data_IF_032902973354
#
_entry.id   IF_032902973354
#
_cell.length_a   1.000
_cell.length_b   1.000
_cell.length_c   1.000
_cell.angle_alpha   90.00
_cell.angle_beta   90.00
_cell.angle_gamma   90.00
#
_symmetry.space_group_name_H-M   'P 1'
#
loop_
_entity.id
_entity.type
_entity.pdbx_description
1 polymer ?
#
# COMPACT_ATOMS: atom_id res chain seq x y z
N UNK A 1 -30.28 -16.97 11.93
CA UNK A 1 -28.75 -17.42 12.06
C UNK A 1 -28.03 -15.64 12.47
N UNK A 2 -27.17 -15.43 13.60
CA UNK A 2 -26.35 -14.54 14.18
C UNK A 2 -25.85 -14.00 12.90
N UNK A 3 -25.69 -12.93 12.72
CA UNK A 3 -24.76 -11.93 11.83
C UNK A 3 -23.85 -10.97 12.23
N UNK A 4 -22.76 -11.39 11.59
CA UNK A 4 -21.26 -10.71 11.56
C UNK A 4 -21.08 -9.62 10.73
N UNK A 5 -20.65 -8.36 10.99
CA UNK A 5 -20.35 -7.73 9.56
C UNK A 5 -18.98 -6.91 10.63
N UNK A 6 -17.78 -7.21 9.44
CA UNK A 6 -16.75 -6.30 9.73
C UNK A 6 -16.59 -5.21 8.86
N UNK A 7 -16.45 -4.10 9.37
CA UNK A 7 -16.30 -3.03 8.61
C UNK A 7 -14.46 -2.81 8.64
N UNK A 8 -13.88 -2.44 7.72
CA UNK A 8 -12.83 -2.04 7.76
C UNK A 8 -12.45 -0.32 6.97
N UNK A 9 -11.78 0.53 7.90
CA UNK A 9 -11.51 1.72 7.55
C UNK A 9 -10.15 1.81 6.49
N UNK A 10 -9.96 1.45 5.71
CA UNK A 10 -8.56 1.45 4.93
C UNK A 10 -7.41 2.62 5.16
N UNK A 11 -5.94 2.78 5.70
CA UNK A 11 -5.63 3.74 5.81
C UNK A 11 -5.97 4.30 7.33
N UNK A 12 -6.66 4.02 8.00
CA UNK A 12 -6.91 4.42 9.86
C UNK A 12 -5.86 3.69 10.36
N UNK A 13 -4.84 4.10 11.01
CA UNK A 13 -4.48 3.31 12.09
C UNK A 13 -4.38 4.67 13.35
N UNK A 14 -4.77 3.91 14.49
CA UNK A 14 -4.40 4.54 15.96
C UNK A 14 -2.76 3.88 16.53
N UNK A 15 -2.08 3.41 16.17
CA UNK A 15 -0.90 3.65 16.36
C UNK A 15 -0.17 3.12 15.46
N UNK A 16 1.75 2.98 15.74
CA UNK A 16 2.22 1.90 14.76
C UNK A 16 2.55 0.56 15.56
N UNK A 17 2.82 -0.69 14.85
CA UNK A 17 3.50 -1.54 15.07
C UNK A 17 4.37 -1.48 16.03
N UNK A 18 4.51 -2.79 16.67
CA UNK A 18 5.67 -2.83 17.71
C UNK A 18 7.48 -2.30 17.18
N UNK A 19 7.48 -2.83 15.44
CA UNK A 19 8.56 -3.39 14.52
C UNK A 19 8.56 -1.88 13.86
N UNK A 20 7.62 -0.88 14.06
CA UNK A 20 7.44 0.34 13.26
C UNK A 20 8.41 1.10 12.80
N UNK A 21 9.50 0.50 14.04
CA UNK A 21 11.04 1.78 13.35
C UNK A 21 12.16 0.88 12.28
N UNK A 22 11.07 0.11 12.37
CA UNK A 22 12.18 -0.91 11.12
C UNK A 22 11.65 -0.37 9.33
N UNK A 23 10.87 0.78 9.42
CA UNK A 23 10.48 0.77 8.05
C UNK A 23 10.10 2.14 7.62
N UNK A 24 10.41 2.72 7.10
CA UNK A 24 10.11 3.60 6.08
C UNK A 24 9.51 4.25 4.91
N UNK A 25 9.16 5.36 4.93
CA UNK A 25 8.55 6.10 3.66
C UNK A 25 9.49 7.24 3.16
N UNK A 26 10.44 6.42 2.37
CA UNK A 26 11.10 7.40 1.89
C UNK A 26 12.28 7.56 3.32
N UNK A 27 12.59 8.88 3.58
CA UNK A 27 13.18 9.29 4.85
C UNK A 27 12.63 9.21 6.04
N UNK A 28 11.26 9.26 6.26
CA UNK A 28 10.71 9.32 7.62
C UNK A 28 10.37 7.84 7.97
N UNK A 29 10.62 7.36 9.35
CA UNK A 29 10.95 6.20 9.54
C UNK A 29 8.81 5.95 10.38
N UNK A 30 8.25 5.18 10.07
CA UNK A 30 6.75 4.44 10.61
C UNK A 30 7.00 4.67 12.30
N UNK A 31 7.77 5.07 12.80
CA UNK A 31 7.68 5.21 14.41
C UNK A 31 6.97 6.32 14.92
N UNK A 32 6.09 5.86 15.58
CA UNK A 32 4.92 6.78 15.95
C UNK A 32 4.33 6.78 14.93
N UNK A 33 3.83 6.33 13.84
CA UNK A 33 2.53 6.24 13.06
C UNK A 33 1.74 5.75 13.81
N UNK A 34 0.55 7.13 13.54
CA UNK A 34 -0.96 7.21 14.55
C UNK A 34 -1.38 8.16 13.49
N UNK A 35 -2.08 7.67 12.11
CA UNK A 35 -2.83 8.38 10.98
C UNK A 35 -3.97 9.17 11.78
N UNK A 36 -4.48 8.47 12.79
CA UNK A 36 -5.92 9.01 13.44
C UNK A 36 -6.01 9.94 14.42
N UNK A 37 -4.63 9.98 15.38
CA UNK A 37 -4.11 10.67 16.05
C UNK A 37 -4.25 12.29 15.47
N UNK A 38 -3.03 11.94 14.56
CA UNK A 38 -2.25 12.83 13.46
C UNK A 38 -3.71 13.94 12.83
N UNK A 39 -4.50 13.14 12.01
CA UNK A 39 -5.74 13.88 11.70
C UNK A 39 -6.51 14.53 12.37
N UNK A 40 -6.19 14.24 13.67
CA UNK A 40 -7.24 15.35 14.91
C UNK A 40 -6.35 16.40 15.67
N UNK A 41 -5.01 16.10 15.62
CA UNK A 41 -4.39 17.27 15.49
C UNK A 41 -4.34 18.44 14.62
N UNK A 42 -4.34 17.67 13.59
CA UNK A 42 -4.14 18.53 12.17
C UNK A 42 -5.40 19.31 11.87
N UNK A 43 -6.61 18.82 12.50
CA UNK A 43 -7.68 19.78 12.19
C UNK A 43 -8.16 20.24 13.41
N UNK A 44 -7.40 20.18 14.19
CA UNK A 44 -7.66 20.97 15.89
C UNK A 44 -6.56 22.60 15.25
N UNK A 45 -5.37 22.05 15.18
CA UNK A 45 -4.69 23.16 14.49
C UNK A 45 -5.10 24.33 13.31
N UNK A 46 -5.84 23.76 12.64
CA UNK A 46 -6.05 24.54 11.50
C UNK A 46 -5.72 23.98 10.08
N UNK A 47 -4.29 23.37 10.40
CA UNK A 47 -3.82 22.70 9.15
C UNK A 47 -4.47 21.95 8.13
N UNK A 48 -5.15 21.15 8.32
CA UNK A 48 -6.28 20.82 7.67
C UNK A 48 -7.69 21.63 7.11
N UNK A 49 -7.43 22.73 7.13
CA UNK A 49 -8.68 23.76 6.71
C UNK A 49 -8.83 24.11 5.29
N UNK A 50 -8.80 22.91 4.64
CA UNK A 50 -8.93 22.49 2.64
C UNK A 50 -10.49 22.52 2.98
N UNK A 51 -11.16 22.74 1.95
CA UNK A 51 -13.05 22.17 1.78
C UNK A 51 -13.78 21.91 3.16
N UNK A 52 -13.09 22.45 4.39
CA UNK A 52 -13.39 21.81 5.73
C UNK A 52 -12.79 22.99 7.03
N UNK A 53 -13.45 23.26 8.00
CA UNK A 53 -12.94 23.71 8.80
C UNK A 53 -13.39 23.12 10.09
N UNK A 54 -12.43 23.50 11.31
CA UNK A 54 -12.92 22.46 12.94
C UNK A 54 -12.17 21.88 13.27
N UNK A 55 -12.40 21.03 14.40
CA UNK A 55 -11.86 20.16 15.20
C UNK A 55 -12.60 18.93 13.94
N UNK A 56 -11.79 17.55 14.40
CA UNK A 56 -12.27 16.62 13.77
C UNK A 56 -13.95 16.40 14.24
N UNK A 57 -14.96 15.78 13.70
CA UNK A 57 -16.13 15.50 14.21
C UNK A 57 -16.42 14.09 13.31
N UNK A 58 -16.37 13.43 14.52
CA UNK A 58 -16.42 11.61 14.45
C UNK A 58 -17.34 10.84 15.57
N UNK A 59 -18.67 11.70 15.98
CA UNK A 59 -19.64 11.16 17.21
C UNK A 59 -20.21 9.92 17.39
N UNK A 60 -20.23 9.27 16.21
CA UNK A 60 -20.61 7.94 16.11
C UNK A 60 -19.58 6.74 16.21
N UNK A 61 -18.03 6.90 15.79
CA UNK A 61 -17.04 6.26 16.04
C UNK A 61 -16.37 6.88 17.71
N UNK A 62 -16.62 8.01 18.47
CA UNK A 62 -16.49 8.59 19.45
C UNK A 62 -17.52 7.51 20.59
N UNK A 63 -18.88 7.51 20.16
CA UNK A 63 -19.81 6.50 21.15
C UNK A 63 -19.27 5.61 20.95
N UNK A 64 -18.64 4.75 20.03
CA UNK A 64 -18.13 3.13 19.86
C UNK A 64 -16.51 3.10 20.53
N UNK A 65 -15.73 4.41 21.47
CA UNK A 65 -14.65 3.81 22.13
C UNK A 65 -13.95 4.24 21.19
N UNK A 66 -13.42 5.17 20.42
CA UNK A 66 -12.73 5.43 18.84
C UNK A 66 -11.38 6.09 20.27
N UNK A 67 -11.80 6.92 20.90
CA UNK A 67 -11.64 7.60 22.21
C UNK A 67 -10.23 7.09 23.04
N UNK A 68 -11.07 6.17 23.55
CA UNK A 68 -10.57 4.87 24.52
C UNK A 68 -9.43 4.29 23.93
N UNK A 69 -9.57 3.68 22.51
CA UNK A 69 -9.23 2.57 21.71
C UNK A 69 -7.67 3.66 21.68
N UNK A 70 -7.68 4.75 21.19
CA UNK A 70 -6.61 5.63 21.21
C UNK A 70 -5.90 5.81 22.35
N UNK A 71 -6.33 6.06 23.35
CA UNK A 71 -5.71 5.90 24.35
C UNK A 71 -4.99 4.89 24.72
N UNK A 72 -5.48 4.02 24.71
CA UNK A 72 -4.95 2.43 24.79
C UNK A 72 -3.95 2.22 24.46
N UNK A 73 -4.04 2.39 22.83
CA UNK A 73 -3.19 2.29 21.92
C UNK A 73 -1.63 3.17 22.38
N UNK A 74 -2.22 4.27 23.07
CA UNK A 74 -0.68 5.63 22.50
C UNK A 74 -0.49 6.02 23.95
N UNK A 75 -1.42 5.77 24.57
CA UNK A 75 -1.42 6.51 25.80
C UNK A 75 -1.79 8.26 25.78
N UNK A 76 -2.33 8.45 24.28
CA UNK A 76 -2.61 9.77 24.25
C UNK A 76 -3.78 10.07 24.41
N UNK A 77 -4.73 11.16 24.66
CA UNK A 77 -5.93 11.35 24.06
C UNK A 77 -6.06 12.71 22.95
N UNK A 78 -6.63 12.29 21.89
CA UNK A 78 -6.96 13.08 20.25
C UNK A 78 -7.90 14.04 21.04
N UNK A 79 -7.35 15.19 20.10
CA UNK A 79 -8.17 16.47 20.25
C UNK A 79 -9.52 16.36 20.10
N UNK A 80 -10.07 16.87 20.76
CA UNK A 80 -12.14 16.79 20.29
C UNK A 80 -12.51 15.14 19.97
N UNK A 81 -11.43 14.27 20.48
CA UNK A 81 -12.02 12.57 20.56
C UNK A 81 -12.17 12.06 22.36
N UNK A 82 -12.98 12.48 22.42
CA UNK A 82 -12.32 12.13 24.42
C UNK A 82 -12.76 11.05 24.76
N UNK A 83 -11.94 10.40 25.88
CA UNK A 83 -12.03 9.32 26.16
C UNK A 83 -13.73 9.04 26.54
N UNK A 84 -14.16 7.96 26.25
CA UNK A 84 -16.36 8.41 27.12
C UNK A 84 -16.22 6.86 28.04
N UNK A 85 -17.62 7.02 28.28
CA UNK A 85 -18.07 5.77 29.20
C UNK A 85 -18.95 5.09 27.80
N UNK A 86 -18.81 3.82 27.61
CA UNK A 86 -19.47 3.21 26.80
C UNK A 86 -20.42 1.78 26.43
N UNK A 87 -21.25 1.67 26.33
CA UNK A 87 -21.92 0.69 26.52
C UNK A 87 -21.30 -0.56 25.28
N UNK A 88 -20.77 -0.34 24.60
CA UNK A 88 -20.35 -1.66 23.82
C UNK A 88 -18.76 -1.77 24.16
N UNK A 89 -17.74 -3.02 23.27
CA UNK A 89 -16.64 -3.09 24.02
C UNK A 89 -15.67 -3.01 22.49
N UNK A 90 -14.74 -2.31 23.46
CA UNK A 90 -13.64 -1.56 22.44
C UNK A 90 -12.21 -2.34 22.46
N UNK A 91 -11.25 -2.44 21.77
CA UNK A 91 -9.96 -2.90 21.83
C UNK A 91 -8.55 -2.52 20.62
N UNK A 92 -7.95 -2.89 21.30
CA UNK A 92 -6.69 -2.68 20.72
C UNK A 92 -5.81 -3.58 20.10
N UNK A 93 -6.20 -4.21 18.69
CA UNK A 93 -4.79 -5.33 18.68
C UNK A 93 -3.54 -4.77 17.62
N UNK A 94 -2.67 -5.37 18.07
CA UNK A 94 -1.02 -5.33 17.56
C UNK A 94 -1.04 -6.34 16.62
N UNK A 95 -0.46 -5.91 15.22
CA UNK A 95 0.25 -6.85 14.45
C UNK A 95 1.41 -7.84 15.03
N UNK A 96 1.09 -9.20 15.06
CA UNK A 96 1.90 -10.54 14.92
C UNK A 96 3.28 -10.91 13.76
N UNK A 97 2.29 -10.22 12.51
CA UNK A 97 3.12 -10.96 11.46
C UNK A 97 3.98 -9.85 11.22
N UNK A 98 5.22 -10.75 10.85
CA UNK A 98 6.28 -9.77 10.14
C UNK A 98 6.05 -9.21 8.63
N UNK A 99 6.46 -8.33 8.47
CA UNK A 99 6.35 -7.53 7.19
C UNK A 99 5.52 -6.54 7.33
N UNK A 100 5.38 -5.64 6.28
CA UNK A 100 4.71 -4.53 6.07
C UNK A 100 4.27 -4.16 5.04
N UNK A 101 3.57 -4.71 4.57
CA UNK A 101 2.22 -5.09 3.22
C UNK A 101 0.95 -4.88 3.26
N UNK A 102 -0.10 -4.62 2.55
CA UNK A 102 -1.47 -5.23 2.85
C UNK A 102 -1.98 -6.07 2.52
N UNK A 103 -1.10 -7.69 2.08
CA UNK A 103 -1.69 -8.59 2.21
C UNK A 103 -1.39 -9.31 3.37
N UNK A 104 -0.28 -8.74 3.93
CA UNK A 104 0.24 -9.36 5.93
C UNK A 104 -1.16 -9.07 6.54
N UNK A 105 -1.20 -7.85 6.07
CA UNK A 105 -2.64 -7.05 7.16
C UNK A 105 -3.96 -7.79 6.83
N UNK A 106 -4.20 -7.83 5.18
CA UNK A 106 -5.40 -8.75 5.16
C UNK A 106 -5.43 -10.18 5.96
N UNK A 107 -4.45 -10.98 5.50
CA UNK A 107 -4.40 -12.42 5.77
C UNK A 107 -4.59 -12.43 7.75
N UNK A 108 -3.64 -11.81 8.92
CA UNK A 108 -3.66 -11.59 9.73
C UNK A 108 -5.00 -11.46 10.28
N UNK A 109 -5.98 -10.17 9.71
CA UNK A 109 -7.08 -10.21 9.84
C UNK A 109 -7.93 -11.63 9.99
N UNK A 110 -7.90 -12.16 8.34
CA UNK A 110 -8.31 -13.66 8.34
C UNK A 110 -7.84 -14.56 8.93
N UNK A 111 -6.92 -14.34 10.60
CA UNK A 111 -6.40 -15.73 11.16
C UNK A 111 -5.42 -16.12 10.68
N UNK A 112 -4.72 -15.43 9.77
CA UNK A 112 -3.28 -16.26 8.85
C UNK A 112 -2.09 -15.28 9.21
N UNK A 113 -1.53 -15.08 10.26
CA UNK A 113 -0.54 -14.35 10.47
C UNK A 113 0.62 -15.02 9.63
N UNK A 114 1.47 -13.68 8.84
CA UNK A 114 3.03 -14.44 8.48
C UNK A 114 4.17 -14.28 8.92
N UNK A 115 4.79 -15.70 8.95
CA UNK A 115 5.81 -16.32 10.10
C UNK A 115 7.12 -15.53 9.35
N UNK A 116 7.28 -15.05 8.14
CA UNK A 116 8.42 -15.21 7.22
C UNK A 116 8.23 -13.42 7.13
N UNK A 117 9.69 -13.03 6.36
CA UNK A 117 9.75 -11.14 6.37
C UNK A 117 9.58 -11.51 4.23
N UNK A 118 8.48 -10.87 4.18
CA UNK A 118 8.36 -10.66 2.22
C UNK A 118 10.24 -9.72 2.02
N UNK A 119 10.28 -9.98 0.62
CA UNK A 119 11.52 -9.36 0.18
C UNK A 119 10.59 -7.90 -0.24
N UNK A 120 11.46 -7.23 -0.04
CA UNK A 120 11.08 -5.22 -0.72
C UNK A 120 12.20 -5.28 -1.12
N UNK A 121 12.45 -4.48 -2.70
CA UNK A 121 13.17 -4.21 -3.42
C UNK A 121 13.53 -2.59 -2.84
N UNK A 122 14.37 -2.02 -3.09
CA UNK A 122 15.36 -0.90 -2.46
C UNK A 122 14.48 0.18 -3.41
N UNK A 123 14.33 1.30 -2.63
CA UNK A 123 14.07 2.83 -3.24
C UNK A 123 15.11 3.34 -3.95
N UNK A 124 15.72 2.54 -4.74
CA UNK A 124 16.53 3.78 -5.88
C UNK A 124 16.43 3.27 -7.52
N UNK A 125 17.05 3.96 -7.98
CA UNK A 125 17.08 3.61 -9.72
C UNK A 125 17.78 2.41 -9.90
N UNK A 126 17.76 1.22 -10.54
CA UNK A 126 17.65 0.31 -10.40
C UNK A 126 17.50 -0.63 -9.52
N UNK A 127 15.95 -0.53 -8.92
CA UNK A 127 15.80 -1.22 -7.78
C UNK A 127 15.50 -3.07 -7.72
N UNK A 128 15.40 -3.18 -9.10
CA UNK A 128 15.42 -4.76 -9.61
C UNK A 128 17.08 -4.93 -10.11
N UNK A 129 17.43 -6.17 -9.60
CA UNK A 129 18.73 -6.17 -10.03
C UNK A 129 19.04 -6.59 -11.26
N UNK A 130 20.32 -7.20 -11.69
CA UNK A 130 20.60 -7.52 -13.49
C UNK A 130 19.87 -8.82 -13.20
N UNK A 131 19.94 -9.67 -12.48
CA UNK A 131 19.02 -11.04 -12.24
C UNK A 131 18.03 -11.50 -12.85
N UNK A 132 16.73 -10.20 -12.12
CA UNK A 132 16.14 -10.49 -12.50
C UNK A 132 15.23 -9.57 -13.47
N UNK A 133 16.61 -9.02 -13.64
CA UNK A 133 15.39 -8.02 -14.97
C UNK A 133 15.68 -8.79 -16.32
N UNK A 134 16.83 -9.78 -16.31
CA UNK A 134 17.05 -10.92 -17.19
C UNK A 134 16.46 -11.99 -17.40
N UNK A 135 15.96 -11.86 -16.22
CA UNK A 135 14.57 -13.26 -15.71
C UNK A 135 13.55 -12.58 -16.50
N UNK A 136 13.11 -11.47 -16.43
CA UNK A 136 11.78 -11.09 -16.98
C UNK A 136 11.87 -10.86 -18.09
N UNK A 137 13.27 -10.61 -18.70
CA UNK A 137 13.41 -10.28 -20.36
C UNK A 137 13.38 -11.81 -21.29
N UNK A 138 14.34 -12.41 -20.43
CA UNK A 138 14.19 -13.87 -21.09
C UNK A 138 12.27 -14.29 -20.87
N UNK A 139 11.89 -14.90 -20.24
CA UNK A 139 10.31 -15.33 -19.96
C UNK A 139 9.48 -14.30 -20.71
N UNK A 140 9.53 -13.14 -20.64
CA UNK A 140 8.41 -12.64 -21.40
C UNK A 140 8.92 -12.52 -23.08
N UNK A 141 10.17 -12.96 -23.56
CA UNK A 141 10.80 -13.17 -24.56
C UNK A 141 11.07 -11.13 -25.52
N UNK A 142 11.95 -10.64 -24.06
CA UNK A 142 11.47 -8.96 -24.17
C UNK A 142 13.23 -8.87 -24.64
N UNK A 143 13.23 -7.70 -25.36
CA UNK A 143 14.40 -6.91 -25.80
C UNK A 143 14.89 -6.05 -24.47
N UNK A 144 14.31 -5.54 -23.59
CA UNK A 144 14.21 -5.02 -22.43
C UNK A 144 13.33 -4.80 -21.25
N UNK A 145 13.76 -4.14 -20.48
CA UNK A 145 12.52 -3.01 -19.55
C UNK A 145 12.55 -1.84 -19.26
N UNK A 146 11.32 -1.13 -19.41
CA UNK A 146 11.33 0.58 -18.78
C UNK A 146 11.21 0.16 -17.18
N UNK A 147 11.61 1.47 -16.99
CA UNK A 147 10.96 2.05 -15.56
C UNK A 147 12.12 0.99 -14.66
N UNK A 148 12.35 0.14 -13.58
CA UNK A 148 13.03 -0.13 -12.87
C UNK A 148 13.48 0.58 -11.56
N UNK A 149 12.16 1.16 -11.16
CA UNK A 149 12.71 2.45 -9.82
C UNK A 149 11.11 1.96 -9.27
N UNK A 150 11.18 3.17 -8.01
CA UNK A 150 10.11 2.94 -7.52
C UNK A 150 9.22 4.06 -7.87
N UNK A 151 7.97 3.80 -8.29
CA UNK A 151 6.85 4.58 -8.58
C UNK A 151 5.52 4.52 -8.34
N UNK A 152 4.69 5.19 -8.44
CA UNK A 152 2.79 5.59 -8.32
C UNK A 152 2.85 5.15 -9.89
N UNK A 153 1.59 3.92 -9.90
CA UNK A 153 1.35 3.44 -11.43
C UNK A 153 1.13 4.91 -12.02
N UNK A 154 0.31 5.82 -12.13
CA UNK A 154 0.14 6.92 -12.84
C UNK A 154 0.85 7.90 -13.30
N UNK A 155 2.36 7.82 -12.17
CA UNK A 155 3.37 8.56 -12.52
C UNK A 155 4.34 8.09 -13.23
N UNK A 156 4.18 7.00 -13.06
CA UNK A 156 5.40 6.52 -14.05
C UNK A 156 4.52 5.69 -15.57
N UNK A 157 3.58 5.84 -15.58
CA UNK A 157 2.40 5.52 -16.71
C UNK A 157 2.73 6.93 -17.66
N UNK A 158 2.53 8.28 -17.00
CA UNK A 158 2.55 9.38 -17.78
C UNK A 158 4.15 9.71 -18.22
N UNK A 159 5.17 8.89 -17.55
CA UNK A 159 6.66 9.59 -17.95
C UNK A 159 7.06 8.62 -18.89
N UNK A 160 6.80 7.25 -19.10
CA UNK A 160 7.48 6.36 -19.88
C UNK A 160 6.67 5.37 -20.75
N UNK A 161 5.27 5.91 -20.77
CA UNK A 161 3.44 5.30 -21.61
C UNK A 161 4.04 5.66 -22.96
N UNK A 162 4.48 6.57 -23.50
CA UNK A 162 4.56 6.66 -24.81
C UNK A 162 5.72 6.06 -25.34
N UNK A 163 7.45 6.12 -24.36
CA UNK A 163 8.25 5.12 -24.83
C UNK A 163 7.80 3.69 -25.08
N UNK A 164 7.28 3.09 -23.93
CA UNK A 164 6.63 1.72 -24.20
C UNK A 164 5.55 1.55 -25.34
N UNK A 165 5.03 2.52 -25.74
CA UNK A 165 3.97 2.23 -27.22
C UNK A 165 4.68 2.01 -28.32
N UNK A 166 6.40 3.03 -28.17
CA UNK A 166 7.30 2.63 -29.33
C UNK A 166 7.92 1.36 -29.31
N UNK A 167 8.79 1.01 -28.05
CA UNK A 167 10.02 0.16 -28.02
C UNK A 167 8.82 -1.44 -27.85
N UNK A 168 7.53 -1.18 -27.54
CA UNK A 168 6.95 -2.13 -26.87
C UNK A 168 7.91 -3.47 -25.35
N UNK A 169 8.78 -2.13 -24.78
CA UNK A 169 9.39 -2.75 -23.66
C UNK A 169 7.75 -2.81 -22.58
N UNK A 170 7.72 -3.36 -21.43
CA UNK A 170 6.66 -3.44 -20.23
C UNK A 170 7.44 -2.32 -19.63
N UNK A 171 6.55 -1.63 -18.59
CA UNK A 171 7.27 -0.77 -17.73
C UNK A 171 6.82 -1.83 -16.18
N UNK A 172 8.79 -1.80 -15.88
CA UNK A 172 8.32 -2.67 -14.83
C UNK A 172 9.01 -1.96 -13.46
N UNK A 173 8.19 -1.64 -12.53
CA UNK A 173 8.09 -0.62 -11.20
C UNK A 173 7.97 -1.23 -9.78
N UNK A 174 7.69 -0.58 -8.93
CA UNK A 174 7.61 -1.14 -7.42
C UNK A 174 7.74 -0.07 -6.94
N UNK A 175 7.09 -0.32 -5.58
CA UNK A 175 6.75 0.36 -4.72
C UNK A 175 7.20 0.31 -3.13
N UNK A 176 6.66 0.90 -2.05
CA UNK A 176 6.56 0.25 -0.56
C UNK A 176 7.13 -0.69 -0.09
N UNK A 177 5.41 -1.31 -0.86
CA UNK A 177 5.43 -2.64 -0.30
C UNK A 177 6.26 -3.85 -1.11
N UNK A 178 5.97 -5.25 -0.76
CA UNK A 178 6.24 -6.09 -1.88
C UNK A 178 5.71 -6.55 -2.77
N UNK A 179 5.75 -5.97 -4.10
CA UNK A 179 5.61 -5.77 -5.15
C UNK A 179 6.41 -6.05 -6.09
N UNK A 180 5.89 -6.64 -7.35
CA UNK A 180 6.49 -6.49 -8.68
C UNK A 180 5.69 -5.86 -9.41
N UNK A 181 5.44 -4.42 -10.14
CA UNK A 181 4.76 -4.22 -11.00
C UNK A 181 5.03 -4.24 -12.79
N UNK A 182 3.97 -4.39 -13.16
CA UNK A 182 3.98 -4.28 -14.75
C UNK A 182 2.76 -3.50 -15.16
N UNK A 183 3.46 -2.10 -16.19
CA UNK A 183 1.84 -1.46 -16.49
C UNK A 183 2.43 -2.11 -18.46
N UNK A 184 1.14 -2.00 -18.59
CA UNK A 184 1.48 -1.79 -20.16
C UNK A 184 -0.38 -1.56 -20.88
N UNK A 185 -0.18 -1.20 -22.16
CA UNK A 185 -0.78 -0.77 -23.02
C UNK A 185 -1.50 -1.45 -23.44
N UNK A 186 -2.73 -1.51 -23.39
CA UNK A 186 -3.65 -2.39 -24.30
C UNK A 186 -3.52 -3.14 -25.50
N UNK A 187 -3.60 -1.77 -26.55
CA UNK A 187 -3.25 -1.83 -27.63
C UNK A 187 -1.61 -2.01 -28.09
N UNK A 188 -0.54 -1.68 -27.76
CA UNK A 188 0.42 -2.02 -28.14
C UNK A 188 1.58 -3.56 -27.36
N UNK A 189 0.80 -3.95 -25.77
CA UNK A 189 1.29 -5.06 -25.40
C UNK A 189 0.18 -5.93 -25.56
N UNK A 190 -0.93 -5.94 -25.61
CA UNK A 190 -1.71 -6.31 -25.08
C UNK A 190 -1.94 -7.73 -23.97
N UNK A 191 -3.38 -7.46 -23.71
CA UNK A 191 -3.44 -8.69 -22.73
C UNK A 191 -3.41 -9.52 -21.95
N UNK A 192 -3.55 -10.28 -22.83
CA UNK A 192 -3.20 -11.91 -23.02
C UNK A 192 -1.41 -11.95 -22.86
N UNK A 193 -1.19 -10.83 -23.41
CA UNK A 193 0.51 -11.06 -23.22
C UNK A 193 1.35 -10.63 -21.70
N UNK A 194 0.45 -9.75 -21.19
CA UNK A 194 0.53 -9.07 -19.85
C UNK A 194 0.21 -10.22 -19.18
N UNK A 195 -0.62 -10.81 -18.89
CA UNK A 195 -1.20 -11.75 -18.04
C UNK A 195 -0.33 -12.99 -17.77
N UNK A 196 0.29 -13.39 -19.54
CA UNK A 196 1.16 -14.90 -19.47
C UNK A 196 2.67 -13.66 -18.76
N UNK A 197 3.01 -13.25 -19.02
CA UNK A 197 4.10 -12.57 -18.06
C UNK A 197 3.85 -12.57 -16.89
N UNK A 198 3.16 -11.80 -16.51
CA UNK A 198 2.71 -12.17 -14.81
C UNK A 198 3.10 -13.65 -13.89
N UNK A 199 2.41 -14.77 -14.75
CA UNK A 199 1.69 -15.80 -14.31
C UNK A 199 3.55 -16.75 -14.66
N UNK A 200 4.08 -16.40 -15.84
CA UNK A 200 5.46 -16.98 -15.47
C UNK A 200 6.01 -16.35 -14.40
N UNK A 201 6.47 -15.01 -14.30
CA UNK A 201 7.28 -14.38 -13.52
C UNK A 201 6.92 -14.76 -11.97
N UNK A 202 5.83 -15.14 -11.84
CA UNK A 202 5.19 -15.58 -10.22
C UNK A 202 5.43 -15.91 -9.46
N UNK A 203 5.84 -17.74 -10.19
CA UNK A 203 7.02 -18.49 -9.66
C UNK A 203 8.09 -18.49 -9.17
N UNK A 204 8.81 -17.31 -9.70
CA UNK A 204 10.42 -17.13 -9.13
C UNK A 204 10.17 -15.58 -8.36
N UNK A 205 8.86 -14.64 -8.63
CA UNK A 205 8.90 -13.82 -7.75
C UNK A 205 8.46 -14.38 -6.15
N UNK A 206 7.74 -15.53 -6.37
CA UNK A 206 7.37 -15.82 -5.07
C UNK A 206 8.57 -16.43 -3.78
N UNK A 207 8.90 -17.20 -5.05
CA UNK A 207 10.59 -18.04 -4.24
C UNK A 207 11.74 -16.56 -3.93
N UNK A 208 11.55 -15.89 -3.97
CA UNK A 208 12.05 -14.28 -3.62
C UNK A 208 11.36 -13.84 -2.16
N UNK A 209 10.37 -14.42 -2.00
CA UNK A 209 9.45 -14.01 -0.97
C UNK A 209 8.74 -12.43 -1.43
N UNK A 210 8.79 -12.47 -2.83
CA UNK A 210 7.63 -10.93 -3.39
C UNK A 210 6.58 -11.75 -3.19
N UNK A 211 5.99 -10.50 -2.15
CA UNK A 211 4.31 -11.06 -2.14
C UNK A 211 3.49 -10.92 -3.10
N UNK A 212 3.47 -9.96 -4.21
CA UNK A 212 2.43 -9.52 -5.47
C UNK A 212 3.30 -9.49 -6.34
N UNK A 213 2.32 -10.12 -7.76
CA UNK A 213 2.76 -9.58 -8.92
C UNK A 213 1.87 -8.98 -9.80
N UNK A 214 1.77 -7.58 -9.77
CA UNK A 214 0.29 -7.21 -10.26
C UNK A 214 0.73 -6.46 -11.21
N UNK A 215 -0.27 -6.46 -12.65
CA UNK A 215 -0.23 -6.02 -13.88
C UNK A 215 -1.08 -4.63 -13.51
N UNK A 216 -0.55 -3.68 -14.60
CA UNK A 216 -1.58 -2.11 -14.88
C UNK A 216 -1.65 -2.01 -16.36
N UNK A 217 -2.68 -2.61 -17.04
CA UNK A 217 -3.26 -2.18 -18.01
C UNK A 217 -3.82 -1.11 -18.56
N UNK A 218 -3.39 -0.08 -19.24
CA UNK A 218 -3.74 1.06 -19.39
C UNK A 218 -4.46 1.65 -20.89
N UNK A 219 -4.96 1.99 -21.48
CA UNK A 219 -5.71 3.09 -22.42
C UNK A 219 -4.77 4.13 -22.65
N UNK A 220 -4.67 4.92 -23.78
CA UNK A 220 -4.50 6.01 -24.09
C UNK A 220 -5.96 6.74 -24.60
N UNK A 221 -6.75 8.24 -23.88
CA UNK A 221 -6.12 8.59 -22.25
C UNK A 221 -6.71 7.10 -21.59
N UNK A 222 -6.24 7.91 -20.36
CA UNK A 222 -6.64 7.19 -19.33
C UNK A 222 -8.18 7.64 -18.47
N UNK A 223 -9.23 7.08 -18.42
CA UNK A 223 -9.99 7.60 -17.40
C UNK A 223 -10.25 8.51 -16.53
N UNK A 224 -8.74 8.26 -15.96
CA UNK A 224 -8.22 9.32 -15.13
C UNK A 224 -7.54 10.68 -15.50
N UNK A 225 -7.27 10.80 -16.55
CA UNK A 225 -7.12 11.78 -17.69
C UNK A 225 -8.27 12.82 -17.63
N UNK A 226 -9.56 12.23 -17.47
CA UNK A 226 -10.54 12.77 -18.17
C UNK A 226 -11.41 13.85 -16.68
N UNK A 227 -10.31 13.88 -15.53
CA UNK A 227 -10.85 14.49 -14.68
C UNK A 227 -11.42 16.29 -15.05
#
# INVERSE_FOLDING_TARGET
MPRAVLIVMDSVGIGGAIDSHRYFNGLTSDKGANTLLNIAKACDSGIANDGRSGPLNVPTLQSLGLGNSISLSTGEVAPNIPIVEIGAAFAVAGPVSKGKDTITGHWELAGVPLERDWCYFPDIVQSFDTELVNLVCELGKLDGILGNCHASGTKIVNELGEEHCHSGQPICYTSADSVFQIAAHENHFGLSRLYDLCQLLAPHLHKMNVGRVICLLYTSPSPRDRG
#
